data_IF_111648621650
#
_entry.id   IF_111648621650
#
_cell.length_a   1.000
_cell.length_b   1.000
_cell.length_c   1.000
_cell.angle_alpha   90.00
_cell.angle_beta   90.00
_cell.angle_gamma   90.00
#
_symmetry.space_group_name_H-M   'P 1'
#
loop_
_entity.id
_entity.type
_entity.pdbx_description
1 polymer ?
#
# COMPACT_ATOMS: atom_id res chain seq x y z
N UNK A 1 77.61 -19.39 -75.88
CA UNK A 1 78.04 -18.08 -75.78
C UNK A 1 76.97 -18.03 -74.12
N UNK A 2 77.75 -17.95 -72.69
CA UNK A 2 77.64 -17.59 -71.82
C UNK A 2 76.50 -16.74 -71.28
N UNK A 3 75.34 -16.49 -71.12
CA UNK A 3 74.63 -15.58 -70.45
C UNK A 3 74.46 -15.71 -68.85
N UNK A 4 75.35 -15.28 -68.72
CA UNK A 4 75.93 -14.88 -67.26
C UNK A 4 74.97 -13.58 -66.53
N UNK A 5 73.61 -14.11 -66.04
CA UNK A 5 72.84 -13.21 -65.24
C UNK A 5 72.74 -13.21 -63.91
N UNK A 6 73.05 -11.80 -63.55
CA UNK A 6 73.23 -11.12 -62.11
C UNK A 6 72.22 -12.27 -61.06
N UNK A 7 72.43 -13.44 -60.26
CA UNK A 7 71.82 -13.54 -59.25
C UNK A 7 72.40 -12.95 -58.00
N UNK A 8 73.16 -12.14 -57.74
CA UNK A 8 72.96 -10.92 -56.30
C UNK A 8 72.45 -10.23 -56.02
N UNK A 9 71.76 -9.28 -57.51
CA UNK A 9 70.67 -8.30 -56.86
C UNK A 9 69.45 -8.81 -56.71
N UNK A 10 68.89 -9.81 -57.12
CA UNK A 10 67.47 -10.40 -56.31
C UNK A 10 67.45 -11.05 -55.25
N UNK A 11 68.89 -11.38 -55.05
CA UNK A 11 69.24 -11.93 -53.30
C UNK A 11 69.01 -10.97 -52.43
N UNK A 12 69.72 -9.38 -52.68
CA UNK A 12 69.83 -8.26 -51.88
C UNK A 12 68.33 -7.76 -51.62
N UNK A 13 67.51 -7.97 -52.68
CA UNK A 13 65.70 -7.32 -52.77
C UNK A 13 64.90 -8.19 -51.63
N UNK A 14 65.27 -10.22 -52.09
CA UNK A 14 64.33 -10.87 -51.24
C UNK A 14 64.92 -11.18 -49.92
N UNK A 15 66.69 -10.20 -49.55
CA UNK A 15 66.78 -10.67 -47.78
C UNK A 15 66.21 -8.91 -47.22
N UNK A 16 65.77 -7.68 -47.91
CA UNK A 16 65.12 -6.71 -47.75
C UNK A 16 63.72 -6.78 -47.74
N UNK A 17 63.10 -8.20 -47.81
CA UNK A 17 61.22 -8.65 -47.47
C UNK A 17 61.57 -9.54 -46.47
N UNK A 18 62.83 -9.71 -45.69
CA UNK A 18 62.61 -10.48 -44.13
C UNK A 18 61.32 -9.18 -43.49
N UNK A 19 60.06 -9.51 -43.74
CA UNK A 19 59.66 -8.49 -42.52
C UNK A 19 59.63 -9.16 -41.13
N UNK A 20 60.23 -8.13 -40.08
CA UNK A 20 60.75 -8.19 -38.88
C UNK A 20 59.05 -9.08 -38.50
N UNK A 21 59.30 -10.13 -37.73
CA UNK A 21 58.36 -11.02 -37.33
C UNK A 21 57.73 -10.66 -36.19
N UNK A 22 57.53 -9.42 -36.03
CA UNK A 22 56.95 -8.48 -34.83
C UNK A 22 55.63 -9.16 -34.78
N UNK A 23 54.77 -8.78 -33.62
CA UNK A 23 53.33 -8.69 -32.97
C UNK A 23 53.07 -7.28 -33.03
N UNK A 24 51.53 -7.25 -33.06
CA UNK A 24 51.14 -5.72 -32.97
C UNK A 24 49.82 -5.79 -31.93
N UNK A 25 49.50 -5.07 -31.21
CA UNK A 25 48.59 -5.17 -29.89
C UNK A 25 47.67 -4.40 -30.70
N UNK A 26 46.11 -4.80 -30.42
CA UNK A 26 45.34 -4.21 -31.08
C UNK A 26 44.94 -3.20 -30.53
N UNK A 27 44.49 -1.99 -31.09
CA UNK A 27 44.16 -0.78 -30.41
C UNK A 27 42.62 -0.51 -30.17
N UNK A 28 41.91 -0.14 -29.01
CA UNK A 28 40.59 -0.18 -28.89
C UNK A 28 39.45 0.73 -29.95
N UNK A 29 38.54 -0.02 -29.92
CA UNK A 29 37.43 0.96 -30.89
C UNK A 29 37.20 2.31 -30.91
N UNK A 30 37.21 2.60 -29.38
CA UNK A 30 36.90 3.99 -28.64
C UNK A 30 37.07 3.91 -27.05
N UNK A 31 36.67 5.13 -26.72
CA UNK A 31 36.35 4.92 -24.89
C UNK A 31 35.63 4.23 -24.45
N UNK A 32 35.97 3.44 -23.22
CA UNK A 32 35.11 2.78 -22.34
C UNK A 32 34.03 4.04 -21.22
N UNK A 33 32.56 3.54 -21.24
CA UNK A 33 31.95 4.64 -20.19
C UNK A 33 31.32 3.09 -19.05
N UNK A 34 31.53 3.69 -18.06
CA UNK A 34 31.43 2.43 -16.78
C UNK A 34 30.82 2.71 -15.63
N UNK A 35 29.68 2.16 -14.97
CA UNK A 35 29.18 2.44 -13.98
C UNK A 35 30.43 2.51 -12.71
N UNK A 36 30.19 3.06 -11.60
CA UNK A 36 30.44 3.07 -10.57
C UNK A 36 30.07 2.15 -9.65
N UNK A 37 31.23 1.43 -9.15
CA UNK A 37 30.82 0.43 -8.43
C UNK A 37 30.78 -1.02 -9.51
N UNK A 38 30.86 -0.32 -10.85
CA UNK A 38 30.96 -1.45 -11.58
C UNK A 38 31.63 -2.19 -11.99
N UNK A 39 32.54 -3.24 -13.13
CA UNK A 39 33.40 -3.99 -13.89
C UNK A 39 33.28 -3.75 -15.26
N UNK A 40 34.44 -3.50 -15.40
CA UNK A 40 35.31 -3.34 -16.91
C UNK A 40 36.46 -3.97 -17.23
N UNK A 41 36.02 -4.73 -19.06
CA UNK A 41 37.29 -5.29 -19.51
C UNK A 41 37.85 -3.89 -20.20
N UNK A 42 39.71 -3.74 -20.17
CA UNK A 42 40.07 -3.06 -20.74
C UNK A 42 40.72 -3.98 -22.28
N UNK A 43 40.45 -4.29 -22.82
CA UNK A 43 41.13 -5.02 -24.42
C UNK A 43 42.47 -4.73 -24.63
N UNK A 44 42.79 -6.04 -24.78
CA UNK A 44 44.11 -5.73 -24.48
C UNK A 44 44.66 -7.34 -25.79
N UNK A 45 45.29 -7.32 -27.10
CA UNK A 45 45.17 -8.81 -27.94
C UNK A 45 46.27 -8.64 -29.29
N UNK A 46 46.39 -9.49 -29.23
CA UNK A 46 47.16 -9.78 -30.10
C UNK A 46 47.01 -11.22 -31.37
N UNK A 47 46.92 -11.11 -32.67
CA UNK A 47 46.59 -11.59 -33.71
C UNK A 47 47.87 -13.20 -33.91
N UNK A 48 48.75 -12.76 -33.23
CA UNK A 48 49.31 -14.54 -32.95
C UNK A 48 49.92 -15.06 -31.88
N UNK A 49 49.49 -16.11 -32.06
CA UNK A 49 50.37 -17.30 -30.63
C UNK A 49 51.58 -16.50 -30.14
N UNK A 50 51.64 -15.78 -29.22
CA UNK A 50 52.89 -15.69 -28.25
C UNK A 50 52.94 -16.81 -27.62
N UNK A 51 54.59 -17.88 -27.54
CA UNK A 51 54.78 -17.88 -26.37
C UNK A 51 54.77 -17.85 -25.07
N UNK A 52 54.43 -18.98 -23.92
CA UNK A 52 54.11 -17.62 -22.86
C UNK A 52 55.81 -17.92 -22.11
N UNK A 53 56.77 -18.83 -22.23
CA UNK A 53 57.45 -18.85 -21.95
C UNK A 53 58.52 -17.53 -22.32
N UNK A 54 59.25 -16.52 -21.28
CA UNK A 54 59.57 -15.15 -21.91
C UNK A 54 58.18 -13.85 -21.89
N UNK A 55 57.26 -14.27 -21.80
CA UNK A 55 56.16 -13.39 -21.81
C UNK A 55 55.71 -12.34 -21.06
N UNK A 56 55.86 -11.46 -21.12
CA UNK A 56 55.51 -10.55 -19.79
C UNK A 56 54.74 -9.24 -20.49
N UNK A 57 53.73 -9.24 -19.59
CA UNK A 57 52.83 -8.45 -20.02
C UNK A 57 52.10 -7.28 -18.82
N UNK A 58 52.70 -5.95 -18.62
CA UNK A 58 52.35 -4.97 -17.75
C UNK A 58 51.05 -4.21 -18.23
N UNK A 59 50.34 -3.84 -17.20
CA UNK A 59 48.67 -3.10 -17.23
C UNK A 59 49.29 -1.99 -16.51
N UNK A 60 49.23 -0.40 -17.16
CA UNK A 60 50.18 0.37 -16.12
C UNK A 60 49.09 1.88 -16.68
N UNK A 61 48.96 2.63 -15.26
CA UNK A 61 48.49 3.67 -15.33
C UNK A 61 49.40 4.91 -16.24
N UNK A 62 49.04 6.14 -16.92
CA UNK A 62 49.65 7.19 -17.53
C UNK A 62 50.18 7.78 -16.34
N UNK A 63 50.01 7.50 -15.06
CA UNK A 63 51.02 8.50 -13.52
C UNK A 63 52.35 7.38 -13.62
N UNK A 64 52.12 5.85 -13.95
CA UNK A 64 53.13 4.84 -13.72
C UNK A 64 52.92 3.58 -13.16
N UNK A 65 51.42 4.20 -12.67
CA UNK A 65 50.85 2.76 -11.47
C UNK A 65 50.72 1.69 -11.86
N UNK A 66 51.28 0.31 -11.32
CA UNK A 66 51.48 -0.98 -11.73
C UNK A 66 49.72 -1.11 -11.50
N UNK A 67 49.00 -1.48 -12.73
CA UNK A 67 47.71 -1.95 -12.18
C UNK A 67 47.65 -3.81 -12.72
N UNK A 68 47.95 -4.38 -12.98
CA UNK A 68 48.18 -5.58 -13.31
C UNK A 68 49.74 -5.80 -13.99
N UNK A 69 50.56 -6.89 -13.91
CA UNK A 69 51.60 -7.98 -14.21
C UNK A 69 50.81 -9.20 -14.15
N UNK A 70 51.46 -9.87 -15.67
CA UNK A 70 51.75 -10.91 -15.70
C UNK A 70 53.58 -11.75 -16.33
N UNK A 71 54.38 -12.37 -15.91
CA UNK A 71 55.11 -12.40 -15.62
C UNK A 71 55.29 -13.84 -15.27
N UNK A 72 56.72 -14.77 -15.98
CA UNK A 72 57.11 -16.33 -15.42
C UNK A 72 55.88 -16.85 -15.75
N UNK A 73 55.06 -16.98 -16.98
CA UNK A 73 53.80 -17.69 -16.55
C UNK A 73 52.73 -17.58 -15.78
N UNK A 74 52.27 -16.16 -15.05
CA UNK A 74 51.97 -16.06 -14.02
C UNK A 74 51.46 -15.13 -14.12
N UNK A 75 50.20 -14.91 -13.24
CA UNK A 75 49.38 -13.71 -13.12
C UNK A 75 50.35 -13.27 -11.70
N UNK A 76 50.82 -12.53 -11.41
CA UNK A 76 51.17 -11.64 -10.35
C UNK A 76 50.47 -10.29 -9.54
N UNK A 77 48.75 -10.79 -8.67
CA UNK A 77 48.52 -10.12 -8.01
C UNK A 77 49.46 -9.23 -7.01
N UNK A 78 50.33 -10.09 -6.46
CA UNK A 78 50.86 -9.42 -5.21
C UNK A 78 52.11 -8.21 -5.87
N UNK A 79 52.17 -7.72 -6.65
CA UNK A 79 52.47 -6.77 -7.47
C UNK A 79 52.31 -5.63 -7.67
N UNK A 80 50.60 -5.78 -7.75
CA UNK A 80 49.88 -4.94 -8.34
C UNK A 80 49.96 -3.39 -6.91
N UNK A 81 49.90 -2.05 -7.40
CA UNK A 81 49.38 -1.25 -6.27
C UNK A 81 48.26 -1.34 -5.39
N UNK A 82 48.24 -0.62 -4.31
CA UNK A 82 47.16 -1.14 -3.07
C UNK A 82 45.88 -0.45 -3.58
N UNK A 83 45.77 0.05 -4.45
CA UNK A 83 44.43 0.68 -4.64
C UNK A 83 43.71 -0.30 -6.31
N UNK A 84 44.42 -1.38 -6.98
CA UNK A 84 44.20 -2.32 -7.59
C UNK A 84 44.29 -4.24 -7.84
N UNK A 85 44.70 -3.92 -5.71
CA UNK A 85 44.67 -4.96 -5.16
C UNK A 85 43.07 -5.85 -5.37
N UNK A 86 43.35 -6.90 -5.21
CA UNK A 86 41.90 -7.75 -5.36
C UNK A 86 40.81 -7.53 -6.64
N UNK A 87 41.21 -6.13 -7.44
CA UNK A 87 40.38 -5.83 -8.22
C UNK A 87 40.80 -5.65 -9.78
N UNK A 88 41.79 -6.00 -10.35
CA UNK A 88 42.15 -6.21 -11.47
C UNK A 88 42.77 -7.25 -11.38
N UNK A 89 42.43 -8.27 -12.68
CA UNK A 89 42.47 -9.71 -12.52
C UNK A 89 42.77 -10.55 -14.06
N UNK A 90 43.82 -10.70 -14.68
CA UNK A 90 43.65 -11.28 -16.57
C UNK A 90 43.11 -12.32 -16.55
N UNK A 91 42.54 -12.57 -18.12
CA UNK A 91 41.87 -14.06 -17.85
C UNK A 91 42.87 -14.88 -18.48
N UNK A 92 43.40 -15.65 -17.47
CA UNK A 92 44.81 -16.30 -17.27
C UNK A 92 44.68 -17.54 -18.55
N UNK A 93 43.64 -18.51 -18.73
CA UNK A 93 43.40 -19.21 -19.78
C UNK A 93 43.16 -18.87 -21.42
N UNK A 94 43.32 -17.00 -21.69
CA UNK A 94 43.16 -16.95 -22.35
C UNK A 94 44.49 -16.08 -23.42
N UNK A 95 45.81 -16.22 -22.23
CA UNK A 95 46.46 -15.64 -22.50
C UNK A 95 47.65 -16.41 -23.24
N UNK A 96 47.63 -17.76 -23.59
CA UNK A 96 47.74 -18.78 -24.46
C UNK A 96 47.19 -18.72 -25.92
N UNK A 97 45.85 -17.52 -26.03
CA UNK A 97 45.94 -17.52 -27.19
C UNK A 97 45.79 -15.96 -27.61
N UNK A 98 46.52 -15.41 -27.09
CA UNK A 98 47.02 -13.68 -27.17
C UNK A 98 45.73 -12.82 -26.84
N UNK A 99 45.41 -12.79 -25.85
CA UNK A 99 44.60 -12.41 -25.05
C UNK A 99 45.21 -11.67 -24.09
N UNK A 100 45.48 -10.53 -23.57
CA UNK A 100 45.92 -9.84 -22.37
C UNK A 100 44.95 -9.09 -22.24
N UNK A 101 43.49 -9.06 -22.12
CA UNK A 101 42.39 -8.38 -21.82
C UNK A 101 42.79 -7.96 -19.77
N UNK A 102 42.19 -7.07 -19.71
CA UNK A 102 42.05 -7.19 -17.91
C UNK A 102 40.80 -6.48 -17.33
N UNK A 103 40.21 -7.65 -16.89
CA UNK A 103 38.91 -7.05 -15.67
C UNK A 103 39.39 -6.28 -15.26
N UNK A 104 38.55 -5.32 -15.25
CA UNK A 104 38.70 -4.22 -13.38
C UNK A 104 37.53 -3.96 -12.92
N UNK A 105 37.20 -4.68 -11.82
CA UNK A 105 36.04 -4.58 -10.65
C UNK A 105 36.14 -3.59 -9.77
N UNK A 106 34.88 -3.05 -9.82
CA UNK A 106 34.54 -2.11 -8.01
C UNK A 106 35.56 -1.07 -8.79
N UNK A 107 34.47 -0.49 -10.18
CA UNK A 107 35.16 0.46 -10.46
C UNK A 107 35.14 2.11 -9.61
N UNK A 108 35.89 2.91 -9.70
CA UNK A 108 35.83 3.82 -8.64
C UNK A 108 35.85 5.49 -9.72
N UNK A 109 35.70 6.73 -9.03
CA UNK A 109 35.55 7.74 -9.90
C UNK A 109 37.12 7.97 -10.21
N UNK A 110 38.02 7.71 -9.68
CA UNK A 110 39.95 7.82 -8.95
C UNK A 110 40.01 7.07 -10.48
N UNK A 111 39.21 5.80 -11.00
CA UNK A 111 39.87 5.20 -12.13
C UNK A 111 39.45 5.75 -13.40
N UNK A 112 38.75 6.97 -13.42
CA UNK A 112 39.26 7.73 -14.75
C UNK A 112 40.07 7.54 -15.15
N UNK A 113 40.42 7.60 -16.67
CA UNK A 113 41.67 7.94 -17.61
C UNK A 113 42.16 6.86 -18.16
N UNK A 114 43.72 7.62 -18.72
CA UNK A 114 44.51 6.13 -19.58
C UNK A 114 45.07 5.18 -18.79
N UNK A 115 44.63 4.05 -19.91
CA UNK A 115 45.68 2.62 -19.16
C UNK A 115 46.26 2.10 -20.30
N UNK A 116 47.49 1.68 -19.84
CA UNK A 116 48.71 1.36 -20.92
C UNK A 116 48.42 -0.98 -20.83
N UNK A 117 48.31 -0.72 -21.55
CA UNK A 117 48.67 -2.30 -21.67
C UNK A 117 50.06 -2.41 -22.53
N UNK A 118 51.33 -3.49 -22.42
CA UNK A 118 52.62 -3.34 -22.72
C UNK A 118 52.49 -5.32 -22.77
N UNK A 119 53.05 -5.10 -23.93
CA UNK A 119 53.28 -7.07 -24.20
C UNK A 119 54.74 -7.07 -24.24
N UNK A 120 55.86 -7.89 -23.74
CA UNK A 120 57.16 -7.95 -24.08
C UNK A 120 57.09 -9.45 -24.57
N UNK A 121 57.56 -9.70 -25.44
CA UNK A 121 57.98 -11.22 -25.99
C UNK A 121 59.60 -11.26 -25.72
N UNK A 122 60.61 -12.50 -26.02
CA UNK A 122 61.83 -12.43 -26.20
C UNK A 122 62.61 -11.39 -27.61
N UNK A 123 61.47 -11.73 -28.43
CA UNK A 123 62.36 -10.63 -30.20
C UNK A 123 61.41 -9.02 -29.86
N UNK A 124 60.30 -8.70 -29.20
CA UNK A 124 59.67 -7.58 -29.73
C UNK A 124 58.87 -7.38 -28.48
N UNK A 125 58.33 -6.27 -28.62
CA UNK A 125 57.69 -5.51 -27.63
C UNK A 125 56.57 -4.24 -28.00
N UNK A 126 55.42 -4.27 -28.00
CA UNK A 126 54.16 -3.17 -28.64
C UNK A 126 53.16 -3.29 -27.22
N UNK A 127 52.51 -2.23 -27.53
CA UNK A 127 51.59 -1.55 -26.47
C UNK A 127 50.25 -0.76 -27.10
N UNK A 128 49.39 -0.33 -26.29
CA UNK A 128 48.41 -0.26 -26.58
C UNK A 128 47.59 0.90 -25.49
N UNK A 129 47.05 1.76 -25.56
CA UNK A 129 46.29 2.69 -24.97
C UNK A 129 44.96 2.38 -24.93
N UNK A 130 44.29 2.26 -23.53
CA UNK A 130 42.61 1.85 -23.36
C UNK A 130 42.20 3.08 -22.05
N UNK A 131 41.20 4.75 -23.01
CA UNK A 131 41.14 5.00 -21.93
C UNK A 131 39.24 4.84 -21.19
N UNK A 132 39.18 4.72 -19.62
CA UNK A 132 38.14 4.93 -19.00
C UNK A 132 37.53 6.90 -19.32
N UNK A 133 36.74 6.77 -20.43
CA UNK A 133 36.65 8.06 -19.76
C UNK A 133 35.44 8.92 -19.39
N UNK A 134 34.45 8.40 -19.01
CA UNK A 134 33.04 8.04 -17.87
C UNK A 134 33.08 7.26 -16.88
N UNK A 135 33.05 7.37 -15.33
CA UNK A 135 32.78 6.51 -14.21
C UNK A 135 31.56 7.31 -14.35
N UNK A 136 30.54 6.73 -14.74
CA UNK A 136 28.94 7.60 -14.24
C UNK A 136 28.63 7.23 -13.17
N UNK A 137 27.91 7.83 -12.63
CA UNK A 137 27.40 7.40 -11.02
C UNK A 137 25.70 7.79 -11.31
N UNK A 138 25.01 6.57 -11.18
CA UNK A 138 23.93 6.80 -11.09
C UNK A 138 23.13 6.50 -9.63
N UNK A 139 22.67 7.30 -8.83
CA UNK A 139 22.38 6.87 -7.11
C UNK A 139 20.84 7.10 -7.07
N UNK A 140 19.94 6.48 -7.15
CA UNK A 140 18.55 6.98 -6.84
C UNK A 140 18.48 6.95 -4.85
N UNK A 141 18.22 7.56 -4.69
CA UNK A 141 17.41 7.79 -3.17
C UNK A 141 16.30 7.87 -2.55
N UNK A 142 15.91 6.98 -1.98
CA UNK A 142 14.10 7.42 -1.65
C UNK A 142 14.24 7.08 0.34
N UNK A 143 13.08 7.30 0.31
CA UNK A 143 12.45 7.26 1.79
C UNK A 143 12.95 5.67 2.38
N UNK A 144 13.58 5.23 3.08
CA UNK A 144 13.82 4.24 3.81
C UNK A 144 12.83 4.01 5.06
N UNK A 145 11.74 4.42 5.21
CA UNK A 145 10.97 4.41 6.50
C UNK A 145 9.55 4.17 5.42
N UNK A 146 9.02 3.21 6.05
CA UNK A 146 7.60 2.89 5.66
C UNK A 146 6.05 4.27 6.14
N UNK A 147 5.94 4.76 4.78
CA UNK A 147 5.06 5.82 5.49
C UNK A 147 3.62 5.12 5.80
N UNK A 148 2.64 5.91 6.75
CA UNK A 148 1.62 5.17 7.01
C UNK A 148 0.47 6.19 7.31
N UNK A 149 -0.29 6.92 6.20
CA UNK A 149 -1.12 7.77 6.14
C UNK A 149 -2.33 7.41 6.71
N UNK A 150 -3.62 7.83 6.57
CA UNK A 150 -4.89 7.68 6.82
C UNK A 150 -5.71 7.28 5.33
N UNK A 151 -6.33 6.96 5.51
CA UNK A 151 -7.13 6.46 3.78
C UNK A 151 -8.17 7.97 3.66
N UNK A 152 -7.69 8.59 2.52
CA UNK A 152 -8.33 9.46 2.02
C UNK A 152 -7.10 10.98 2.29
N UNK A 153 -5.79 10.69 2.89
CA UNK A 153 -4.99 11.17 2.25
C UNK A 153 -4.24 11.45 1.49
N UNK A 154 -3.20 12.55 0.93
CA UNK A 154 -2.39 13.06 -0.27
C UNK A 154 -1.00 12.17 0.52
N UNK A 155 -0.10 11.01 -0.26
CA UNK A 155 1.25 11.44 0.51
C UNK A 155 2.25 11.81 -1.24
N UNK A 156 3.61 11.62 -0.39
CA UNK A 156 4.74 12.02 -1.56
C UNK A 156 5.37 10.65 -1.00
N UNK A 157 5.75 9.87 -2.27
CA UNK A 157 6.83 9.33 -2.40
C UNK A 157 7.92 9.85 -2.69
N UNK A 158 8.84 10.18 -2.07
CA UNK A 158 10.19 10.51 -2.86
C UNK A 158 11.04 9.52 -3.42
N UNK A 159 11.91 10.61 -4.88
CA UNK A 159 12.81 9.34 -5.83
C UNK A 159 13.60 10.41 -6.05
N UNK A 160 14.77 10.51 -5.85
CA UNK A 160 15.81 11.78 -6.25
C UNK A 160 17.11 11.05 -6.41
N UNK A 161 17.19 11.58 -7.92
CA UNK A 161 18.32 11.18 -8.79
C UNK A 161 19.88 11.99 -8.40
N UNK A 162 20.56 11.05 -7.37
CA UNK A 162 22.26 11.83 -7.94
C UNK A 162 22.88 11.15 -8.98
N UNK A 163 23.28 12.09 -9.41
CA UNK A 163 23.79 11.44 -11.05
C UNK A 163 24.78 12.45 -11.50
N UNK A 164 25.94 12.06 -12.46
CA UNK A 164 26.61 12.89 -13.47
C UNK A 164 25.98 13.40 -14.59
N UNK A 165 24.86 12.86 -14.72
CA UNK A 165 24.73 12.36 -15.78
C UNK A 165 23.19 13.44 -16.16
N UNK A 166 23.11 14.74 -16.86
CA UNK A 166 21.98 15.69 -16.55
C UNK A 166 20.69 15.30 -16.94
N UNK A 167 19.46 15.93 -16.34
CA UNK A 167 18.81 15.13 -16.30
C UNK A 167 17.97 14.96 -17.64
N UNK A 168 18.52 16.35 -18.54
CA UNK A 168 17.59 16.09 -20.22
C UNK A 168 18.02 14.45 -20.64
N UNK A 169 19.15 13.72 -19.83
CA UNK A 169 19.74 12.85 -20.05
C UNK A 169 18.91 11.30 -19.83
N UNK A 170 17.70 11.94 -19.03
CA UNK A 170 17.21 10.93 -18.12
C UNK A 170 16.17 10.22 -19.19
N UNK A 171 16.22 9.24 -19.82
CA UNK A 171 15.45 8.59 -20.59
C UNK A 171 14.57 8.14 -20.10
N UNK A 172 14.33 7.26 -18.66
CA UNK A 172 12.87 6.69 -18.73
C UNK A 172 12.75 6.52 -17.22
N UNK A 173 11.72 7.52 -16.25
CA UNK A 173 11.46 7.37 -14.72
C UNK A 173 10.11 6.24 -14.87
N UNK A 174 10.03 5.48 -13.82
CA UNK A 174 9.13 4.88 -14.04
C UNK A 174 8.67 4.50 -12.24
N UNK A 175 7.57 4.90 -11.73
CA UNK A 175 7.05 4.14 -10.64
C UNK A 175 5.93 3.25 -10.90
N UNK A 176 6.19 2.28 -9.85
CA UNK A 176 5.48 0.61 -9.94
C UNK A 176 5.42 0.36 -9.05
N UNK A 177 4.10 -0.28 -8.89
CA UNK A 177 3.34 -0.78 -7.33
C UNK A 177 4.03 -2.39 -7.70
N UNK A 178 4.84 -2.63 -6.91
CA UNK A 178 4.96 -4.37 -6.90
C UNK A 178 3.71 -5.02 -5.73
N UNK A 179 3.52 -5.91 -6.77
CA UNK A 179 2.22 -6.86 -6.16
C UNK A 179 2.55 -8.31 -6.50
N UNK A 180 1.86 -9.53 -6.15
CA UNK A 180 2.14 -10.94 -5.86
C UNK A 180 2.10 -11.36 -7.35
N UNK A 181 0.88 -10.70 -8.06
CA UNK A 181 0.96 -11.16 -9.38
C UNK A 181 1.91 -10.07 -10.68
N UNK A 182 2.73 -9.63 -9.87
CA UNK A 182 3.59 -8.59 -10.67
C UNK A 182 3.92 -6.85 -10.92
N UNK A 183 3.84 -6.32 -11.76
CA UNK A 183 4.81 -5.11 -11.37
C UNK A 183 3.56 -4.33 -12.21
N UNK A 184 2.58 -3.30 -11.45
CA UNK A 184 1.25 -2.11 -12.13
C UNK A 184 2.27 -1.03 -11.99
N UNK A 185 2.29 -0.75 -13.54
CA UNK A 185 2.86 0.73 -13.69
C UNK A 185 1.98 1.92 -13.25
N UNK A 186 2.60 2.82 -11.92
CA UNK A 186 1.37 4.18 -11.68
C UNK A 186 1.83 5.23 -12.22
N UNK A 187 3.22 5.59 -12.66
CA UNK A 187 3.38 6.61 -13.53
C UNK A 187 4.51 6.88 -14.60
N UNK A 188 4.47 7.30 -15.24
CA UNK A 188 5.72 7.14 -16.26
C UNK A 188 6.07 8.47 -16.79
N UNK A 189 7.58 8.60 -16.66
CA UNK A 189 8.16 9.87 -17.35
C UNK A 189 8.76 9.67 -18.22
N UNK A 190 9.06 9.54 -19.46
CA UNK A 190 9.69 9.31 -20.49
C UNK A 190 9.79 10.62 -21.90
N UNK A 191 10.96 10.35 -22.49
CA UNK A 191 11.53 11.48 -23.56
C UNK A 191 11.09 12.75 -23.09
N UNK A 192 11.31 13.32 -21.79
CA UNK A 192 10.94 14.75 -21.23
C UNK A 192 9.36 14.78 -21.37
N UNK A 193 8.54 13.87 -20.61
CA UNK A 193 7.46 14.32 -20.51
C UNK A 193 6.62 13.42 -19.54
N UNK A 194 5.74 13.87 -19.20
CA UNK A 194 4.49 12.86 -18.48
C UNK A 194 3.47 11.83 -19.10
N UNK A 195 3.78 10.73 -19.14
CA UNK A 195 3.29 10.00 -20.23
C UNK A 195 1.76 8.93 -18.80
N UNK A 196 0.57 9.66 -18.93
CA UNK A 196 -0.55 9.63 -18.22
C UNK A 196 -1.40 8.17 -18.91
N UNK A 197 -1.04 8.39 -20.29
CA UNK A 197 -1.87 7.36 -21.17
C UNK A 197 -1.43 5.95 -21.15
N UNK A 198 -0.41 6.20 -20.17
CA UNK A 198 -0.24 3.78 -20.08
C UNK A 198 -0.06 4.19 -18.50
N UNK A 199 -1.26 4.71 -17.89
CA UNK A 199 -1.53 4.88 -16.45
C UNK A 199 -2.72 3.58 -16.49
N UNK A 200 -2.67 2.95 -15.51
CA UNK A 200 -3.69 2.51 -14.95
C UNK A 200 -4.83 3.16 -14.86
N UNK A 201 -6.52 2.89 -14.93
CA UNK A 201 -7.01 3.87 -14.00
C UNK A 201 -7.61 4.24 -13.05
N UNK A 202 -6.96 3.23 -11.67
CA UNK A 202 -6.89 3.06 -10.50
C UNK A 202 -5.91 4.43 -9.99
N UNK A 203 -4.90 4.84 -11.09
CA UNK A 203 -3.94 5.85 -10.62
C UNK A 203 -4.05 7.14 -11.70
N UNK A 204 -4.91 7.18 -12.39
CA UNK A 204 -5.26 8.08 -13.25
C UNK A 204 -5.75 9.21 -12.22
N UNK A 205 -5.38 10.40 -12.56
CA UNK A 205 -5.70 11.58 -11.90
C UNK A 205 -5.36 11.79 -10.74
N UNK A 206 -4.68 10.68 -10.04
CA UNK A 206 -4.04 10.50 -8.21
C UNK A 206 -3.01 10.74 -8.34
N UNK A 207 -1.98 10.07 -9.38
CA UNK A 207 -0.48 9.78 -9.20
C UNK A 207 -0.20 11.02 -10.07
N UNK A 208 0.87 11.80 -9.70
CA UNK A 208 1.44 12.92 -9.85
C UNK A 208 2.89 13.27 -9.72
N UNK A 209 3.54 13.91 -10.54
CA UNK A 209 5.07 14.28 -10.48
C UNK A 209 5.25 15.48 -9.79
N UNK A 210 6.09 16.56 -9.55
CA UNK A 210 6.52 17.52 -8.94
C UNK A 210 7.18 17.95 -9.90
N UNK A 211 6.74 18.64 -11.23
CA UNK A 211 6.71 18.84 -12.75
C UNK A 211 8.08 20.14 -12.38
N UNK A 212 8.24 20.84 -11.30
CA UNK A 212 9.29 22.39 -10.58
C UNK A 212 9.83 21.46 -10.40
N UNK A 213 10.10 20.08 -10.13
CA UNK A 213 10.99 19.02 -9.32
C UNK A 213 12.16 18.38 -10.13
N UNK A 214 11.88 18.62 -10.72
CA UNK A 214 12.20 17.33 -12.64
C UNK A 214 13.27 17.81 -13.13
N UNK A 215 13.99 19.49 -13.21
CA UNK A 215 14.79 20.07 -13.56
C UNK A 215 16.11 19.69 -12.50
N UNK A 216 15.75 19.18 -11.12
CA UNK A 216 16.62 19.31 -10.54
C UNK A 216 16.89 17.60 -10.09
N UNK A 217 16.24 17.25 -11.17
CA UNK A 217 16.84 15.66 -10.69
C UNK A 217 15.81 14.97 -9.56
N UNK A 218 14.57 15.52 -9.46
CA UNK A 218 13.73 15.22 -8.21
C UNK A 218 12.57 14.32 -8.95
N UNK A 219 12.48 12.95 -8.83
CA UNK A 219 11.02 12.05 -9.30
C UNK A 219 10.00 11.60 -8.65
N UNK A 220 10.11 12.77 -7.55
CA UNK A 220 8.80 12.11 -6.18
C UNK A 220 7.61 12.04 -6.67
N UNK A 221 6.98 10.81 -6.40
CA UNK A 221 5.44 10.84 -6.70
C UNK A 221 4.79 11.62 -5.77
N UNK A 222 3.73 12.03 -5.85
CA UNK A 222 2.56 12.58 -5.08
C UNK A 222 1.33 11.34 -5.54
N UNK A 223 0.69 11.01 -4.32
CA UNK A 223 -0.62 9.73 -4.49
C UNK A 223 -1.45 10.69 -3.89
N UNK A 224 -2.73 10.56 -4.66
CA UNK A 224 -3.78 11.46 -4.21
C UNK A 224 -5.13 10.47 -3.52
N UNK A 225 -5.47 10.93 -2.61
CA UNK A 225 -6.39 10.38 -1.86
C UNK A 225 -6.32 8.97 -1.69
N UNK A 226 -5.31 8.22 -1.17
CA UNK A 226 -4.76 7.14 -0.87
C UNK A 226 -6.17 5.99 -0.37
N UNK A 227 -6.21 5.02 -0.82
CA UNK A 227 -6.93 4.08 -0.70
C UNK A 227 -6.23 2.97 0.13
N UNK A 228 -7.49 2.25 0.33
CA UNK A 228 -7.22 0.36 1.50
C UNK A 228 -6.30 -0.53 0.25
N UNK A 229 -6.25 -0.33 -0.93
CA UNK A 229 -6.38 -0.97 -2.24
C UNK A 229 -4.56 -0.19 -2.76
N UNK A 230 -4.60 0.62 -2.08
CA UNK A 230 -2.97 1.21 -1.98
C UNK A 230 -1.94 0.55 -1.91
N UNK A 231 -2.35 0.05 -0.65
CA UNK A 231 -1.33 -0.64 0.67
C UNK A 231 -0.02 -1.26 -0.31
N UNK A 232 0.85 -1.36 -0.06
CA UNK A 232 1.92 -2.11 -0.74
C UNK A 232 3.36 -1.68 -1.32
N UNK A 233 4.48 -2.24 -1.79
CA UNK A 233 5.61 -1.63 -1.90
C UNK A 233 5.58 -1.03 -3.40
N UNK A 234 6.16 0.44 -3.48
CA UNK A 234 6.64 0.77 -4.34
C UNK A 234 7.78 1.20 -5.27
N UNK A 235 7.71 0.92 -6.36
CA UNK A 235 9.46 0.83 -6.38
C UNK A 235 9.44 2.42 -7.49
N UNK A 236 10.49 2.82 -7.33
CA UNK A 236 11.03 4.68 -8.37
C UNK A 236 12.26 3.41 -8.90
N UNK A 237 12.18 3.34 -10.38
CA UNK A 237 13.06 2.87 -11.43
C UNK A 237 13.38 4.08 -12.34
N UNK A 238 14.75 4.21 -12.53
CA UNK A 238 15.59 5.25 -13.49
C UNK A 238 16.43 4.54 -14.64
N UNK A 239 16.17 4.50 -15.61
CA UNK A 239 16.98 4.67 -16.60
C UNK A 239 17.99 6.07 -17.06
N UNK A 240 18.96 5.54 -17.99
CA UNK A 240 19.71 6.67 -18.15
C UNK A 240 20.96 6.13 -18.69
N UNK A 241 20.79 5.91 -20.35
CA UNK A 241 21.49 5.06 -21.10
C UNK A 241 21.58 3.35 -20.64
N UNK A 242 22.73 2.88 -20.27
CA UNK A 242 23.01 1.94 -20.39
C UNK A 242 22.97 1.47 -18.60
N UNK A 243 22.66 2.66 -17.79
CA UNK A 243 22.39 2.52 -16.68
C UNK A 243 20.82 2.68 -16.25
N UNK A 244 20.70 1.75 -15.08
CA UNK A 244 19.38 1.50 -14.22
C UNK A 244 19.98 1.75 -13.10
N UNK A 245 19.24 2.63 -11.97
CA UNK A 245 18.96 2.11 -11.10
C UNK A 245 17.59 2.17 -9.92
N UNK A 246 17.21 1.95 -8.83
CA UNK A 246 15.79 1.70 -8.17
C UNK A 246 16.15 2.26 -6.48
N UNK A 247 15.04 2.33 -6.04
CA UNK A 247 14.47 2.98 -4.59
C UNK A 247 13.39 2.14 -4.20
N UNK A 248 12.84 1.27 -2.87
CA UNK A 248 11.76 1.25 -2.77
C UNK A 248 11.17 1.63 -1.56
N UNK A 249 9.99 1.51 -1.11
CA UNK A 249 9.32 1.88 0.08
C UNK A 249 7.51 1.32 0.17
N UNK A 250 7.60 1.08 1.27
CA UNK A 250 6.58 0.45 1.48
C UNK A 250 5.57 1.34 2.26
N UNK A 251 4.19 1.17 1.79
CA UNK A 251 2.90 2.27 2.29
C UNK A 251 2.05 1.15 2.58
N UNK A 252 1.85 1.55 3.75
CA UNK A 252 0.46 1.60 4.93
C UNK A 252 -0.25 2.28 5.08
N UNK A 253 -1.46 1.79 5.26
CA UNK A 253 -2.80 2.42 5.21
C UNK A 253 -3.11 2.19 6.97
N UNK A 254 -3.29 3.02 7.68
CA UNK A 254 -3.77 3.19 8.83
C UNK A 254 -5.09 3.72 9.09
N UNK A 255 -5.84 3.24 10.39
CA UNK A 255 -7.27 3.44 10.31
C UNK A 255 -6.87 4.77 10.65
N UNK A 256 -7.92 6.12 10.32
CA UNK A 256 -8.31 6.93 11.19
C UNK A 256 -8.35 7.08 12.84
N UNK A 257 -7.81 8.10 13.40
CA UNK A 257 -8.07 7.99 15.00
C UNK A 257 -9.26 7.74 14.84
N UNK A 258 -10.20 8.40 14.30
CA UNK A 258 -11.70 8.73 14.24
C UNK A 258 -12.77 7.01 13.85
N UNK A 259 -11.93 6.52 13.00
CA UNK A 259 -12.23 5.09 12.76
C UNK A 259 -12.15 4.04 14.06
N UNK A 260 -11.39 4.53 14.91
CA UNK A 260 -10.69 3.31 16.09
C UNK A 260 -11.47 3.97 16.84
N UNK A 261 -11.86 5.40 17.28
CA UNK A 261 -12.88 5.86 18.19
C UNK A 261 -14.61 5.07 17.67
N UNK A 262 -15.03 5.08 16.22
CA UNK A 262 -15.98 4.26 16.44
C UNK A 262 -16.25 2.96 16.61
N UNK A 263 -14.82 2.20 16.51
CA UNK A 263 -14.52 0.66 16.79
C UNK A 263 -15.46 0.59 18.29
N UNK A 264 -14.32 1.57 18.89
CA UNK A 264 -14.21 1.45 20.43
C UNK A 264 -15.87 1.65 20.76
N UNK A 265 -16.39 2.50 20.70
CA UNK A 265 -17.72 2.60 20.60
C UNK A 265 -19.29 1.90 20.42
N UNK A 266 -18.58 1.29 19.53
CA UNK A 266 -19.44 0.20 18.64
C UNK A 266 -19.34 -1.09 20.24
N UNK A 267 -17.84 -1.22 19.81
CA UNK A 267 -17.97 -2.51 21.18
C UNK A 267 -17.74 -1.99 22.63
N UNK A 268 -17.65 -0.85 22.94
CA UNK A 268 -18.60 -0.30 24.21
C UNK A 268 -20.25 -1.06 24.33
N UNK A 269 -21.02 -0.29 23.45
CA UNK A 269 -22.34 -0.78 23.05
C UNK A 269 -22.87 -2.02 23.27
N UNK A 270 -21.84 -3.02 22.30
CA UNK A 270 -21.89 -4.26 22.72
C UNK A 270 -21.57 -5.14 23.83
N UNK A 271 -20.31 -4.33 24.62
CA UNK A 271 -20.35 -5.14 25.82
C UNK A 271 -21.37 -4.79 26.90
N UNK A 272 -21.85 -3.24 26.60
CA UNK A 272 -22.77 -2.97 27.83
C UNK A 272 -23.95 -3.96 27.66
N UNK A 273 -24.29 -3.95 26.03
CA UNK A 273 -25.69 -5.13 25.76
C UNK A 273 -25.29 -6.33 26.91
N UNK A 274 -24.86 -6.97 26.28
CA UNK A 274 -24.18 -8.40 26.72
C UNK A 274 -24.34 -8.28 28.30
N UNK A 275 -23.57 -7.09 29.01
CA UNK A 275 -23.57 -7.69 30.37
C UNK A 275 -25.22 -7.55 31.10
N UNK A 276 -26.09 -6.30 30.39
CA UNK A 276 -27.19 -6.45 30.88
C UNK A 276 -28.14 -7.94 30.46
N UNK A 277 -27.41 -8.48 29.09
CA UNK A 277 -28.27 -9.83 29.54
C UNK A 277 -27.90 -11.00 30.23
N UNK A 278 -26.76 -10.85 30.61
CA UNK A 278 -25.95 -11.15 31.93
C UNK A 278 -26.70 -11.43 32.97
N UNK A 279 -26.75 -9.80 33.31
CA UNK A 279 -27.68 -9.86 34.58
C UNK A 279 -29.32 -10.06 34.80
N UNK A 280 -29.65 -9.82 33.77
CA UNK A 280 -31.69 -10.51 33.40
C UNK A 280 -31.45 -11.50 33.93
N UNK A 281 -30.93 -12.47 33.08
CA UNK A 281 -30.60 -14.06 32.68
C UNK A 281 -30.11 -14.34 34.31
N UNK A 282 -29.02 -13.82 35.17
CA UNK A 282 -29.04 -13.93 36.73
C UNK A 282 -29.90 -13.73 37.78
N UNK A 283 -30.40 -12.84 37.39
CA UNK A 283 -31.99 -12.38 37.97
C UNK A 283 -33.14 -12.56 38.03
N UNK A 284 -33.62 -13.57 37.27
CA UNK A 284 -34.52 -13.90 36.85
C UNK A 284 -34.73 -15.32 37.66
N UNK A 285 -33.63 -15.82 38.51
CA UNK A 285 -33.60 -16.83 39.56
C UNK A 285 -33.31 -15.75 41.05
N UNK A 286 -33.66 -14.84 40.89
CA UNK A 286 -33.59 -14.15 42.45
C UNK A 286 -34.31 -13.05 42.97
N UNK A 287 -36.03 -13.06 43.60
CA UNK A 287 -36.37 -11.96 44.12
C UNK A 287 -35.96 -10.70 44.79
N UNK A 288 -35.66 -9.97 44.43
CA UNK A 288 -35.38 -8.93 44.98
C UNK A 288 -35.50 -7.52 44.07
N UNK A 289 -36.27 -6.32 44.18
CA UNK A 289 -37.49 -5.93 43.07
C UNK A 289 -36.27 -4.52 42.81
N UNK A 290 -36.47 -3.44 43.66
CA UNK A 290 -36.32 -2.21 43.20
C UNK A 290 -34.80 -1.34 43.02
N UNK A 291 -33.42 -1.80 43.57
CA UNK A 291 -32.19 -1.03 43.24
C UNK A 291 -31.90 -2.20 41.53
N UNK A 292 -32.24 -2.90 41.14
CA UNK A 292 -32.15 -3.73 39.65
C UNK A 292 -32.99 -2.85 38.78
N UNK A 293 -34.32 -1.99 38.81
CA UNK A 293 -34.65 -1.24 37.53
C UNK A 293 -33.69 0.00 37.32
N UNK A 294 -33.06 0.60 38.32
CA UNK A 294 -31.89 1.77 37.66
C UNK A 294 -30.92 1.34 37.28
N UNK A 295 -30.61 -0.16 37.43
CA UNK A 295 -29.77 -0.52 36.73
C UNK A 295 -29.33 -1.03 35.48
N UNK A 296 -31.07 -1.46 35.64
CA UNK A 296 -30.82 -1.60 34.12
C UNK A 296 -31.13 -0.95 32.88
N UNK A 297 -31.67 0.19 33.54
CA UNK A 297 -32.69 1.31 32.81
C UNK A 297 -30.67 1.94 32.17
N UNK A 298 -29.97 2.06 33.04
CA UNK A 298 -28.77 2.94 32.79
C UNK A 298 -27.74 1.62 31.59
N UNK A 299 -27.83 0.36 31.82
CA UNK A 299 -27.49 -0.63 31.00
C UNK A 299 -28.06 -0.59 29.76
N UNK A 300 -28.95 -0.39 29.31
CA UNK A 300 -30.48 0.22 27.91
C UNK A 300 -30.13 1.35 27.45
N UNK A 301 -30.02 2.58 27.92
CA UNK A 301 -29.62 3.32 27.69
C UNK A 301 -28.55 3.58 26.99
N UNK A 302 -27.50 3.46 28.12
CA UNK A 302 -25.86 3.78 27.14
C UNK A 302 -25.28 3.52 25.82
N UNK A 303 -25.80 1.85 25.72
CA UNK A 303 -25.19 1.07 24.73
C UNK A 303 -25.95 2.07 23.32
N UNK A 304 -27.19 2.27 23.50
CA UNK A 304 -28.06 3.17 22.44
C UNK A 304 -27.32 4.93 22.13
N UNK A 305 -27.11 5.15 23.16
CA UNK A 305 -25.98 6.36 23.46
C UNK A 305 -24.68 6.39 22.60
N UNK A 306 -23.91 5.35 23.11
CA UNK A 306 -22.69 4.86 22.07
C UNK A 306 -22.64 4.74 20.60
N UNK A 307 -23.72 4.11 19.96
CA UNK A 307 -24.19 3.47 19.20
C UNK A 307 -24.46 5.13 18.21
N UNK A 308 -25.86 5.77 18.87
CA UNK A 308 -25.83 7.14 18.19
C UNK A 308 -24.26 7.57 18.16
N UNK A 309 -23.20 7.95 18.91
CA UNK A 309 -22.07 8.49 18.60
C UNK A 309 -21.28 8.46 18.15
N UNK A 310 -21.35 6.51 18.00
CA UNK A 310 -20.66 5.98 16.77
C UNK A 310 -21.25 6.23 15.34
N UNK A 311 -22.38 6.11 14.99
CA UNK A 311 -22.83 6.96 13.67
C UNK A 311 -22.65 8.31 13.43
N UNK A 312 -22.76 9.32 13.86
CA UNK A 312 -22.64 10.30 14.32
C UNK A 312 -21.31 10.89 13.32
N UNK A 313 -20.15 10.11 14.38
CA UNK A 313 -18.58 9.86 14.12
C UNK A 313 -18.36 9.32 12.90
N UNK A 314 -18.92 8.28 12.16
CA UNK A 314 -19.07 7.64 11.19
C UNK A 314 -19.25 8.77 9.89
N UNK A 315 -20.48 9.28 9.84
CA UNK A 315 -20.88 10.68 9.26
C UNK A 315 -20.16 11.33 8.75
N UNK A 316 -19.10 11.79 9.34
CA UNK A 316 -18.19 12.65 9.46
C UNK A 316 -16.42 11.90 8.86
N UNK A 317 -16.81 10.80 8.23
CA UNK A 317 -15.80 10.30 8.22
C UNK A 317 -16.11 10.08 6.56
N UNK A 318 -17.11 8.57 6.33
CA UNK A 318 -17.10 7.77 5.33
C UNK A 318 -18.91 7.49 5.09
N UNK A 319 -19.74 7.81 6.34
CA UNK A 319 -20.96 7.56 6.02
C UNK A 319 -21.82 8.78 5.18
N UNK A 320 -22.86 7.72 5.30
CA UNK A 320 -23.75 8.80 4.11
C UNK A 320 -24.44 9.30 5.37
N UNK A 321 -25.37 10.54 4.78
CA UNK A 321 -26.27 11.28 5.75
C UNK A 321 -27.39 10.58 6.40
N UNK A 322 -28.03 9.11 5.26
CA UNK A 322 -29.28 8.61 5.68
C UNK A 322 -28.78 7.69 6.08
N UNK A 323 -27.77 7.21 6.53
CA UNK A 323 -27.78 5.88 6.87
C UNK A 323 -27.28 6.60 9.20
N UNK A 324 -26.47 7.85 8.91
CA UNK A 324 -26.59 8.59 10.27
C UNK A 324 -27.65 8.72 10.77
N UNK A 325 -28.45 9.21 10.00
CA UNK A 325 -30.06 9.72 10.34
C UNK A 325 -30.69 8.63 10.82
N UNK A 326 -30.79 7.88 9.73
CA UNK A 326 -31.79 6.32 9.99
C UNK A 326 -31.60 5.58 11.20
N UNK A 327 -30.15 5.19 11.37
CA UNK A 327 -29.52 4.33 12.72
C UNK A 327 -29.36 5.22 13.60
N UNK A 328 -29.26 6.66 14.20
CA UNK A 328 -29.62 7.50 15.13
C UNK A 328 -31.04 7.67 15.71
N UNK A 329 -31.84 7.73 14.50
CA UNK A 329 -33.48 7.73 15.39
C UNK A 329 -33.25 6.42 15.88
N UNK A 330 -33.10 4.99 15.12
CA UNK A 330 -33.28 4.10 15.23
C UNK A 330 -32.86 3.60 16.75
N UNK A 331 -32.06 4.42 16.47
CA UNK A 331 -31.10 3.96 18.71
C UNK A 331 -31.68 4.83 19.76
N UNK A 332 -32.14 5.95 19.02
CA UNK A 332 -32.74 6.71 20.23
C UNK A 332 -34.57 6.55 20.50
N UNK A 333 -35.19 5.92 19.80
CA UNK A 333 -36.38 5.46 19.37
C UNK A 333 -36.38 4.35 20.48
N UNK A 334 -35.47 3.16 20.59
CA UNK A 334 -35.72 1.99 21.65
C UNK A 334 -35.85 1.84 22.67
N UNK A 335 -34.87 3.42 23.56
CA UNK A 335 -35.01 3.69 25.04
C UNK A 335 -36.59 4.40 25.24
N UNK A 336 -36.70 5.59 24.48
CA UNK A 336 -37.79 6.14 24.39
C UNK A 336 -39.51 5.05 24.44
N UNK A 337 -39.16 3.89 23.38
CA UNK A 337 -40.59 2.90 23.53
C UNK A 337 -40.46 2.17 25.26
N UNK A 338 -38.92 2.16 25.82
CA UNK A 338 -38.84 1.30 27.11
C UNK A 338 -39.58 2.63 28.17
N UNK A 339 -39.15 3.70 28.04
CA UNK A 339 -39.55 4.38 29.17
C UNK A 339 -41.16 4.65 29.41
N UNK A 340 -41.72 4.35 28.38
CA UNK A 340 -43.27 4.25 28.29
C UNK A 340 -43.93 2.86 29.38
N UNK A 341 -43.13 2.21 29.54
CA UNK A 341 -43.50 0.89 30.68
C UNK A 341 -43.07 1.62 31.99
N UNK A 342 -42.06 2.24 32.45
CA UNK A 342 -41.79 2.52 33.66
C UNK A 342 -42.72 3.54 34.43
N UNK A 343 -42.63 3.06 36.11
CA UNK A 343 -43.42 4.08 37.00
C UNK A 343 -43.52 5.88 36.88
N UNK A 344 -44.61 7.00 36.92
CA UNK A 344 -44.62 7.77 36.62
C UNK A 344 -43.49 9.05 37.21
N UNK A 345 -42.92 8.72 38.34
CA UNK A 345 -42.02 8.99 39.07
C UNK A 345 -40.63 8.87 38.32
N UNK A 346 -40.26 8.37 37.71
CA UNK A 346 -38.93 8.21 37.09
C UNK A 346 -38.84 9.00 35.59
N UNK A 347 -40.11 8.73 34.74
CA UNK A 347 -40.23 9.61 33.32
C UNK A 347 -39.97 10.95 33.58
N UNK A 348 -40.35 11.80 34.96
CA UNK A 348 -40.36 13.19 34.25
C UNK A 348 -38.51 13.55 34.48
N UNK A 349 -38.01 12.49 35.43
CA UNK A 349 -36.99 12.74 35.74
C UNK A 349 -35.68 12.55 34.41
N UNK A 350 -35.72 11.60 33.56
CA UNK A 350 -35.36 10.94 32.04
C UNK A 350 -35.89 11.79 30.92
N UNK A 351 -37.04 11.89 31.03
CA UNK A 351 -37.46 13.07 29.52
C UNK A 351 -36.60 14.17 29.39
N UNK A 352 -36.14 14.92 30.33
CA UNK A 352 -35.57 16.24 30.10
C UNK A 352 -34.17 15.99 29.56
N UNK A 353 -33.47 15.24 29.73
CA UNK A 353 -31.86 15.01 29.53
C UNK A 353 -32.12 14.69 27.84
N UNK A 354 -33.05 13.70 27.55
CA UNK A 354 -33.38 12.70 26.48
C UNK A 354 -33.73 13.77 25.23
N UNK A 355 -34.94 14.73 25.97
CA UNK A 355 -35.00 15.79 25.06
C UNK A 355 -33.80 16.85 24.76
N UNK A 356 -33.44 17.44 25.98
CA UNK A 356 -32.17 17.77 25.79
C UNK A 356 -30.59 17.62 24.62
N UNK A 357 -30.68 16.36 24.94
CA UNK A 357 -29.65 14.82 23.92
C UNK A 357 -30.70 15.19 22.32
N UNK A 358 -31.47 14.91 22.38
CA UNK A 358 -32.25 15.24 20.41
C UNK A 358 -32.29 16.23 20.57
N UNK A 359 -32.52 17.43 21.23
CA UNK A 359 -32.09 18.86 20.41
C UNK A 359 -30.61 18.70 20.05
N UNK A 360 -29.82 18.28 20.92
CA UNK A 360 -28.18 18.88 21.17
C UNK A 360 -27.76 17.94 19.35
N UNK A 361 -28.23 16.53 19.35
CA UNK A 361 -28.14 16.02 18.07
C UNK A 361 -28.76 16.84 16.50
N UNK A 362 -30.31 17.33 17.05
CA UNK A 362 -30.38 18.10 16.23
C UNK A 362 -29.90 19.47 15.80
N UNK A 363 -28.77 20.33 16.97
CA UNK A 363 -28.50 21.62 16.68
C UNK A 363 -27.45 21.04 15.85
N UNK A 364 -26.53 20.15 16.46
CA UNK A 364 -25.27 19.08 15.47
C UNK A 364 -25.91 19.20 14.27
N UNK A 365 -26.80 18.19 13.86
CA UNK A 365 -27.25 18.08 12.55
C UNK A 365 -27.36 19.23 11.55
N UNK A 366 -27.65 20.52 12.07
CA UNK A 366 -28.49 21.80 11.66
C UNK A 366 -27.27 22.49 11.35
N UNK A 367 -26.13 22.52 11.96
CA UNK A 367 -24.70 22.89 11.92
C UNK A 367 -24.15 22.34 10.98
N UNK A 368 -23.96 21.16 11.22
CA UNK A 368 -23.34 20.16 9.71
C UNK A 368 -23.99 20.68 8.23
N UNK A 369 -25.17 21.02 8.53
CA UNK A 369 -25.58 21.91 7.61
C UNK A 369 -24.98 22.93 6.54
N UNK A 370 -24.54 24.01 8.05
CA UNK A 370 -24.36 24.83 7.35
C UNK A 370 -22.48 24.96 6.79
N UNK A 371 -21.78 24.08 6.81
CA UNK A 371 -20.79 24.20 6.08
C UNK A 371 -21.35 22.99 4.96
N UNK A 372 -22.43 21.83 4.49
CA UNK A 372 -22.54 21.72 3.23
C UNK A 372 -23.49 22.43 2.53
N UNK A 373 -24.06 23.11 2.64
CA UNK A 373 -25.24 23.84 1.93
C UNK A 373 -24.74 24.89 1.26
N UNK A 374 -23.25 25.37 1.26
CA UNK A 374 -22.52 26.35 0.60
C UNK A 374 -22.40 25.60 -0.85
N UNK A 375 -22.36 23.86 -0.90
CA UNK A 375 -21.94 23.46 -1.87
C UNK A 375 -22.58 22.55 -2.51
N UNK A 376 -24.41 22.05 -2.45
CA UNK A 376 -25.57 21.84 -3.40
C UNK A 376 -26.43 22.18 -2.87
N UNK A 377 -26.88 22.65 -3.78
CA UNK A 377 -28.47 22.74 -3.63
C UNK A 377 -29.61 21.79 -4.26
N UNK A 378 -29.73 21.10 -2.87
CA UNK A 378 -30.78 20.30 -3.49
C UNK A 378 -31.97 19.87 -1.84
N UNK A 379 -32.97 20.09 -1.88
CA UNK A 379 -33.90 19.96 -0.78
C UNK A 379 -34.40 19.03 -1.12
N UNK A 380 -34.83 17.81 -0.04
CA UNK A 380 -34.64 15.98 0.22
C UNK A 380 -36.51 15.99 0.88
N UNK A 381 -37.47 15.64 0.30
CA UNK A 381 -38.35 15.46 0.80
C UNK A 381 -38.75 14.31 2.47
N UNK A 382 -37.41 13.74 2.45
CA UNK A 382 -37.16 13.12 3.62
C UNK A 382 -37.23 13.64 4.90
N UNK A 383 -36.68 14.81 4.62
CA UNK A 383 -36.77 15.46 5.92
C UNK A 383 -38.00 15.80 6.42
N UNK A 384 -39.38 16.26 5.52
CA UNK A 384 -41.06 16.23 5.90
C UNK A 384 -41.16 15.04 6.53
N UNK A 385 -41.23 14.07 5.55
CA UNK A 385 -41.15 12.65 6.46
C UNK A 385 -40.92 12.45 7.71
N UNK A 386 -39.85 13.01 7.95
CA UNK A 386 -39.46 12.68 9.24
C UNK A 386 -39.90 13.22 10.13
N UNK A 387 -39.81 14.85 10.00
CA UNK A 387 -40.67 15.25 10.97
C UNK A 387 -42.51 15.04 11.07
N UNK A 388 -42.85 14.64 9.75
CA UNK A 388 -44.33 13.94 10.04
C UNK A 388 -44.56 12.87 10.72
N UNK A 389 -43.70 12.06 10.79
CA UNK A 389 -43.17 10.91 11.45
C UNK A 389 -42.99 11.23 13.11
N UNK A 390 -42.41 11.67 13.36
CA UNK A 390 -41.93 12.49 14.72
C UNK A 390 -42.93 13.52 15.17
N UNK A 391 -43.80 14.09 14.27
CA UNK A 391 -45.37 14.74 14.61
C UNK A 391 -45.93 13.64 15.00
N UNK A 392 -46.61 13.05 13.94
CA UNK A 392 -47.23 11.70 14.42
C UNK A 392 -46.92 10.68 15.41
N UNK A 393 -45.97 10.68 15.67
CA UNK A 393 -45.68 9.35 16.73
C UNK A 393 -45.72 10.32 18.38
N UNK A 394 -45.31 11.89 18.04
CA UNK A 394 -45.64 12.22 19.48
C UNK A 394 -46.68 12.44 19.57
N UNK A 395 -48.04 13.06 18.64
CA UNK A 395 -49.44 13.32 19.02
C UNK A 395 -49.81 11.70 19.17
N UNK A 396 -49.73 10.80 18.56
CA UNK A 396 -49.83 9.53 19.05
C UNK A 396 -49.67 9.01 20.40
N UNK A 397 -48.68 9.37 21.19
CA UNK A 397 -48.16 9.28 22.35
C UNK A 397 -49.24 10.30 23.42
N UNK A 398 -49.11 11.53 22.85
CA UNK A 398 -50.27 12.30 23.37
C UNK A 398 -51.73 11.89 23.20
N UNK A 399 -51.86 11.32 22.50
CA UNK A 399 -53.40 10.75 22.22
C UNK A 399 -53.61 9.71 22.76
N UNK A 400 -52.71 8.71 23.14
CA UNK A 400 -52.62 7.38 23.84
C UNK A 400 -52.44 7.95 25.74
N UNK A 401 -51.70 8.66 25.82
CA UNK A 401 -52.25 9.42 27.55
C UNK A 401 -53.53 9.70 27.69
N UNK A 402 -53.88 10.38 26.50
CA UNK A 402 -55.20 11.41 27.17
C UNK A 402 -56.30 10.10 27.02
N UNK A 403 -56.13 9.11 26.47
CA UNK A 403 -57.30 7.62 26.62
C UNK A 403 -56.96 6.95 27.53
N UNK A 404 -55.34 6.62 27.85
CA UNK A 404 -55.22 6.06 29.10
C UNK A 404 -55.70 6.95 30.75
N UNK A 405 -55.63 8.26 30.41
CA UNK A 405 -56.43 8.99 31.33
C UNK A 405 -58.17 8.55 31.81
N UNK A 406 -58.21 8.50 30.79
CA UNK A 406 -59.95 8.31 31.00
C UNK A 406 -60.67 6.84 31.10
N UNK A 407 -59.60 5.77 30.84
CA UNK A 407 -60.12 4.13 31.47
C UNK A 407 -59.52 3.51 32.21
N UNK A 408 -59.44 3.11 34.00
CA UNK A 408 -58.52 2.41 34.35
C UNK A 408 -59.51 1.29 34.43
N UNK A 409 -59.01 0.74 33.56
CA UNK A 409 -59.39 -1.23 33.30
C UNK A 409 -58.87 -2.02 32.58
N UNK A 410 -58.08 -2.84 32.62
CA UNK A 410 -57.31 -3.84 31.37
C UNK A 410 -58.09 -3.92 30.47
N UNK A 411 -57.95 -3.71 29.56
CA UNK A 411 -58.80 -4.52 28.43
C UNK A 411 -57.42 -4.80 27.37
N UNK A 412 -57.86 -5.86 27.17
CA UNK A 412 -56.80 -6.44 25.60
C UNK A 412 -57.18 -6.04 24.43
N UNK A 413 -57.88 -5.06 24.20
CA UNK A 413 -57.52 -4.49 22.74
C UNK A 413 -56.61 -3.49 22.74
N UNK A 414 -55.84 -3.23 23.84
CA UNK A 414 -54.81 -1.90 23.49
C UNK A 414 -53.59 -2.68 22.89
N UNK A 415 -53.50 -3.96 23.39
CA UNK A 415 -52.35 -4.86 23.61
C UNK A 415 -52.17 -5.60 21.70
N UNK A 416 -53.50 -5.94 21.60
CA UNK A 416 -53.74 -6.07 20.35
C UNK A 416 -53.23 -4.77 18.98
N UNK A 417 -54.04 -3.58 19.36
CA UNK A 417 -53.78 -2.68 18.27
C UNK A 417 -51.84 -2.37 18.27
N UNK A 418 -51.26 -2.41 19.15
CA UNK A 418 -49.80 -2.30 19.11
C UNK A 418 -49.08 -3.16 18.65
N UNK A 419 -49.09 -4.34 18.61
CA UNK A 419 -49.19 -5.38 17.85
C UNK A 419 -49.19 -5.40 16.45
N UNK A 420 -50.37 -4.72 16.11
CA UNK A 420 -50.94 -4.56 14.61
C UNK A 420 -49.68 -3.26 14.34
N UNK A 421 -49.60 -2.13 14.79
CA UNK A 421 -49.47 -1.16 14.65
C UNK A 421 -48.10 -1.50 14.43
N UNK A 422 -46.99 -2.26 15.07
CA UNK A 422 -45.87 -2.56 14.83
C UNK A 422 -45.68 -3.34 13.56
N UNK A 423 -46.50 -4.33 13.26
CA UNK A 423 -46.26 -5.15 11.91
C UNK A 423 -46.58 -4.15 10.94
N UNK A 424 -47.45 -3.18 10.90
CA UNK A 424 -47.40 -2.23 9.57
C UNK A 424 -46.70 -1.27 9.78
N UNK A 425 -45.71 -1.19 10.80
CA UNK A 425 -44.42 -0.77 10.40
C UNK A 425 -43.12 -1.51 9.81
N UNK A 426 -43.07 -2.73 10.30
CA UNK A 426 -42.33 -3.70 9.98
C UNK A 426 -42.98 -4.33 8.19
N UNK A 427 -44.06 -3.72 7.68
CA UNK A 427 -43.99 -3.92 5.87
C UNK A 427 -43.88 -3.08 5.53
N UNK A 428 -44.13 -1.81 6.14
CA UNK A 428 -43.78 -1.17 5.50
C UNK A 428 -42.49 -0.56 5.27
N UNK A 429 -41.74 -1.26 6.08
CA UNK A 429 -40.35 -1.04 6.00
C UNK A 429 -39.37 -2.66 4.74
N UNK A 430 -40.66 -2.83 3.99
CA UNK A 430 -40.02 -3.75 3.31
C UNK A 430 -40.25 -3.46 1.51
N UNK A 431 -40.86 -1.71 1.90
CA UNK A 431 -41.47 -1.22 0.34
C UNK A 431 -40.07 -1.28 -0.74
N UNK A 432 -40.36 -1.91 -1.80
CA UNK A 432 -39.17 -1.93 -2.73
C UNK A 432 -38.88 -0.41 -2.90
N UNK A 433 -39.71 0.32 -2.57
CA UNK A 433 -38.68 1.68 -2.63
C UNK A 433 -37.47 2.48 -1.87
N UNK A 434 -37.37 1.86 -0.93
CA UNK A 434 -36.30 1.60 -0.06
C UNK A 434 -35.23 0.39 -0.52
N UNK A 435 -34.34 0.73 -1.10
CA UNK A 435 -32.69 -0.12 -1.28
C UNK A 435 -32.05 -0.46 -0.34
N UNK A 436 -32.93 -1.09 0.87
CA UNK A 436 -31.79 -0.94 2.18
C UNK A 436 -31.46 -2.46 2.06
N UNK A 437 -30.40 -3.15 2.30
CA UNK A 437 -30.21 -4.54 2.17
C UNK A 437 -30.10 -4.92 3.19
N UNK A 438 -31.23 -5.13 3.83
CA UNK A 438 -31.43 -5.84 5.50
C UNK A 438 -32.08 -7.18 5.73
N UNK A 439 -31.39 -8.32 4.85
CA UNK A 439 -31.57 -9.35 4.90
C UNK A 439 -31.29 -9.94 5.64
N UNK A 440 -31.33 -9.41 7.48
CA UNK A 440 -30.44 -10.41 8.68
C UNK A 440 -31.02 -9.89 10.10
N UNK A 441 -31.98 -8.94 10.01
CA UNK A 441 -32.59 -8.90 11.02
C UNK A 441 -34.13 -9.36 11.16
N UNK A 442 -34.27 -10.24 11.50
CA UNK A 442 -35.67 -11.12 11.64
C UNK A 442 -35.84 -10.09 13.32
N UNK A 443 -36.91 -9.48 13.01
CA UNK A 443 -37.95 -9.13 14.45
C UNK A 443 -38.48 -10.30 14.80
N UNK A 444 -37.92 -10.93 15.84
CA UNK A 444 -39.08 -11.96 16.59
C UNK A 444 -40.03 -10.87 17.22
N UNK A 445 -41.17 -11.24 16.62
CA UNK A 445 -42.44 -10.36 17.58
C UNK A 445 -42.83 -11.88 18.63
N UNK A 446 -42.31 -12.38 19.61
CA UNK A 446 -43.48 -12.87 20.55
C UNK A 446 -44.83 -12.39 21.14
N UNK A 447 -45.99 -13.06 20.97
CA UNK A 447 -47.26 -12.33 21.04
C UNK A 447 -47.29 -13.44 22.37
N UNK A 448 -47.69 -11.84 23.69
CA UNK A 448 -47.78 -12.44 24.71
C UNK A 448 -49.23 -12.55 25.19
N UNK A 449 -49.70 -14.22 24.75
CA UNK A 449 -50.84 -15.10 25.64
C UNK A 449 -51.01 -15.19 27.36
N UNK A 450 -52.16 -14.80 27.40
CA UNK A 450 -52.52 -15.12 28.73
C UNK A 450 -53.24 -16.10 29.22
N UNK A 451 -52.45 -17.19 28.91
CA UNK A 451 -52.75 -18.92 29.54
C UNK A 451 -51.63 -19.19 30.69
N UNK A 452 -51.86 -19.33 31.63
CA UNK A 452 -51.09 -19.98 32.50
C UNK A 452 -51.71 -21.37 32.43
N UNK A 453 -51.25 -22.00 32.35
CA UNK A 453 -51.90 -23.70 32.84
C UNK A 453 -51.30 -24.91 32.42
N UNK A 454 -50.67 -24.43 30.67
CA UNK A 454 -50.58 -25.96 29.91
C UNK A 454 -48.92 -26.28 29.40
N UNK A 455 -48.09 -25.55 29.72
CA UNK A 455 -46.42 -25.45 29.13
C UNK A 455 -45.94 -26.03 30.32
N UNK A 456 -46.73 -27.47 31.16
CA UNK A 456 -45.76 -27.78 32.02
C UNK A 456 -45.48 -29.09 31.49
N UNK A 457 -46.37 -29.68 30.36
CA UNK A 457 -46.41 -31.07 29.98
C UNK A 457 -46.18 -31.36 28.73
N UNK A 458 -45.32 -29.79 27.90
CA UNK A 458 -44.32 -30.27 26.58
C UNK A 458 -42.65 -30.60 26.64
N UNK A 459 -42.21 -29.86 28.24
CA UNK A 459 -41.21 -29.95 28.02
C UNK A 459 -40.59 -31.09 28.84
N UNK A 460 -41.06 -32.32 28.78
CA UNK A 460 -40.36 -33.44 29.20
C UNK A 460 -39.62 -34.32 28.49
N UNK A 461 -40.24 -34.40 26.71
CA UNK A 461 -39.07 -34.71 25.47
C UNK A 461 -38.01 -34.30 24.78
N UNK A 462 -37.71 -33.18 25.30
CA UNK A 462 -36.21 -32.25 24.55
C UNK A 462 -34.98 -32.79 25.52
N UNK A 463 -34.69 -34.16 25.91
CA UNK A 463 -33.50 -34.47 26.29
C UNK A 463 -33.04 -35.73 25.66
N UNK A 464 -32.89 -35.78 24.11
CA UNK A 464 -32.35 -36.81 23.56
C UNK A 464 -32.08 -36.06 22.29
N UNK A 465 -31.35 -35.32 21.97
CA UNK A 465 -30.41 -34.86 20.89
C UNK A 465 -28.90 -35.03 21.18
N UNK A 466 -28.32 -36.25 20.35
CA UNK A 466 -26.76 -36.68 20.73
C UNK A 466 -26.42 -35.59 19.70
N UNK A 467 -24.87 -35.43 20.12
CA UNK A 467 -24.24 -34.93 19.38
C UNK A 467 -23.17 -36.09 18.47
N UNK A 468 -23.73 -35.60 17.23
CA UNK A 468 -22.94 -36.77 16.37
C UNK A 468 -21.62 -35.56 15.93
N UNK A 469 -20.87 -35.97 15.72
CA UNK A 469 -19.42 -35.31 15.59
C UNK A 469 -19.45 -36.50 13.92
N UNK A 470 -18.71 -35.66 13.14
CA UNK A 470 -18.93 -36.00 11.66
C UNK A 470 -17.36 -35.18 11.65
N UNK A 471 -16.19 -35.45 11.88
CA UNK A 471 -15.11 -35.52 11.27
C UNK A 471 -15.02 -36.50 9.74
N UNK A 472 -14.72 -36.01 8.79
CA UNK A 472 -14.33 -36.90 7.26
C UNK A 472 -12.82 -36.52 7.16
N UNK A 473 -12.21 -37.41 7.08
CA UNK A 473 -11.04 -37.35 6.56
C UNK A 473 -11.06 -37.52 4.82
N UNK A 474 -9.80 -36.96 4.44
CA UNK A 474 -9.23 -37.61 3.01
C UNK A 474 -9.42 -38.32 2.15
N UNK A 475 -9.59 -38.55 0.96
CA UNK A 475 -9.18 -39.82 0.47
C UNK A 475 -8.72 -39.05 -1.25
N UNK A 476 -7.33 -39.44 -1.44
CA UNK A 476 -7.35 -39.46 -3.23
C UNK A 476 -7.86 -40.19 -3.75
N UNK A 477 -8.61 -40.11 -5.12
CA UNK A 477 -8.21 -40.43 -6.24
C UNK A 477 -8.26 -39.34 -7.53
#
# INVERSE_FOLDING_TARGET
MYLKMHLPKCLCMSVLLMIADGFVVQSPSGPLVVPLGGSVVLPCSVDTLLPVEGLEVEWKRDSGTLVHLFQDGESRPESQHQDYYDRAHFFTEEIQHGNFSLLLNNVRAEDKGEYRCKVYSDQDSDENVVEIKYVERLIVSGSNHSISPYEGEDVTLSCSVDSHIPPEEIEEVSWKKIDKDGEILVLLFQYNEIRTESTPDQYKDRAEFFADEIPKANFSLRLKSVRNADKGVYMCLVFAGDFSANTTMEVKISLSTLHIVVLLLCGLAFGSASLLGCLVLRKINSEHFHGFSVLCWSFHLLPNLFMVTAFIIWGFIDGSLNEVISCSTLNLLRPLLLIVTVPQEVTETLILPLAVVVVVIFLMIARTRRCYFIKHHKFHWSMVILIFVLLESGVMVYHHYSVLEHEKGDDPTVTARLSACLTDISCWMKDPHLHFNLAKTELLVVPANPVSSQFHHQIKHINHISFKNSQKPWSYD
#
